data_IF_693901684675
#
_entry.id   IF_693901684675
#
_cell.length_a   1.000
_cell.length_b   1.000
_cell.length_c   1.000
_cell.angle_alpha   90.00
_cell.angle_beta   90.00
_cell.angle_gamma   90.00
#
_symmetry.space_group_name_H-M   'P 1'
#
loop_
_entity.id
_entity.type
_entity.pdbx_description
1 polymer ?
#
# COMPACT_ATOMS: atom_id res chain seq x y z
N UNK A 1 7.00 -18.81 21.58
CA UNK A 1 6.22 -18.27 20.12
C UNK A 1 6.52 -17.47 19.53
N UNK A 2 7.29 -16.21 19.46
CA UNK A 2 8.06 -15.33 18.42
C UNK A 2 9.18 -16.14 18.25
N UNK A 3 10.18 -17.14 18.90
CA UNK A 3 11.08 -17.77 18.30
C UNK A 3 11.08 -18.78 17.67
N UNK A 4 9.51 -19.81 17.67
CA UNK A 4 9.47 -20.63 16.79
C UNK A 4 8.65 -20.43 15.48
N UNK A 5 8.00 -19.19 15.29
CA UNK A 5 7.35 -18.13 14.35
C UNK A 5 8.93 -18.12 13.17
N UNK A 6 9.71 -17.37 13.98
CA UNK A 6 11.22 -16.77 13.28
C UNK A 6 12.01 -17.82 12.93
N UNK A 7 12.17 -18.97 12.94
CA UNK A 7 12.23 -20.28 12.59
C UNK A 7 11.83 -20.79 11.65
N UNK A 8 10.52 -20.49 11.18
CA UNK A 8 9.57 -20.94 10.17
C UNK A 8 9.22 -20.27 8.97
N UNK A 9 9.47 -18.81 9.51
CA UNK A 9 10.17 -17.96 8.25
C UNK A 9 11.39 -17.99 8.19
N UNK A 10 12.62 -18.49 8.36
CA UNK A 10 13.66 -18.38 7.86
C UNK A 10 13.50 -19.71 7.29
N UNK A 11 13.17 -21.01 7.21
CA UNK A 11 13.20 -22.37 6.33
C UNK A 11 12.54 -21.23 5.17
N UNK A 12 11.10 -20.48 5.00
CA UNK A 12 10.14 -20.06 3.85
C UNK A 12 11.11 -19.05 2.99
N UNK A 13 11.49 -18.04 3.64
CA UNK A 13 11.85 -16.62 2.81
C UNK A 13 13.62 -17.53 2.54
N UNK A 14 14.51 -17.86 3.58
CA UNK A 14 15.56 -18.27 3.36
C UNK A 14 15.83 -19.47 2.25
N UNK A 15 14.60 -20.20 1.98
CA UNK A 15 15.27 -21.42 0.80
C UNK A 15 14.35 -20.93 -0.30
N UNK A 16 13.76 -20.07 -0.33
CA UNK A 16 13.14 -18.94 -1.54
C UNK A 16 14.77 -17.87 -1.81
N UNK A 17 14.94 -17.61 -0.58
CA UNK A 17 16.25 -16.39 -1.37
C UNK A 17 17.47 -17.31 -1.88
N UNK A 18 17.80 -18.28 -1.35
CA UNK A 18 19.02 -19.27 -1.28
C UNK A 18 18.61 -20.25 -2.54
N UNK A 19 17.40 -20.04 -3.74
CA UNK A 19 17.31 -20.85 -4.45
C UNK A 19 18.06 -20.32 -5.81
N UNK A 20 18.77 -19.28 -5.24
CA UNK A 20 19.28 -18.47 -6.61
C UNK A 20 21.19 -19.06 -7.13
N UNK A 21 21.21 -18.28 -8.22
CA UNK A 21 23.26 -18.69 -8.60
C UNK A 21 23.74 -17.28 -7.72
N UNK A 22 24.43 -17.88 -6.72
CA UNK A 22 25.71 -17.17 -6.25
C UNK A 22 25.15 -16.74 -4.90
N UNK A 23 26.42 -16.34 -4.02
CA UNK A 23 25.44 -15.52 -3.08
C UNK A 23 25.93 -14.21 -3.08
N UNK A 24 24.34 -13.69 -2.19
CA UNK A 24 24.25 -11.98 -2.85
C UNK A 24 24.97 -11.31 -2.54
N UNK A 25 25.55 -10.45 -3.27
CA UNK A 25 26.19 -8.92 -2.82
C UNK A 25 26.19 -8.31 -1.72
N UNK A 26 26.77 -7.87 -0.56
CA UNK A 26 26.54 -7.02 0.03
C UNK A 26 25.86 -5.97 -0.49
N UNK A 27 25.11 -4.78 0.32
CA UNK A 27 25.30 -3.03 0.00
C UNK A 27 25.94 -2.58 -0.13
N UNK A 28 26.31 -2.13 -0.86
CA UNK A 28 27.28 -1.37 -1.40
C UNK A 28 26.95 0.86 -0.58
N UNK A 29 25.98 0.60 -1.24
CA UNK A 29 25.06 1.77 -0.41
C UNK A 29 23.45 1.94 -0.10
N UNK A 30 22.99 2.84 0.41
CA UNK A 30 21.14 2.81 0.99
C UNK A 30 21.26 4.38 0.96
N UNK A 31 20.13 4.87 0.75
CA UNK A 31 20.05 6.20 0.63
C UNK A 31 18.34 6.63 0.58
N UNK A 32 17.68 7.47 0.74
CA UNK A 32 16.23 8.07 0.64
C UNK A 32 16.66 9.53 0.28
N UNK A 33 15.35 9.96 -0.43
CA UNK A 33 15.08 11.23 -0.89
C UNK A 33 13.58 10.95 -1.14
N UNK A 34 13.26 12.77 -0.30
CA UNK A 34 11.78 13.08 -0.32
C UNK A 34 11.72 13.75 -1.64
N UNK A 35 10.48 13.01 -1.95
CA UNK A 35 9.83 14.48 -3.22
C UNK A 35 8.59 14.88 -2.91
N UNK A 36 8.29 15.86 -3.13
CA UNK A 36 6.92 16.83 -2.94
C UNK A 36 6.53 17.26 -4.23
N UNK A 37 5.00 16.71 -4.13
CA UNK A 37 4.38 17.05 -5.60
C UNK A 37 3.15 18.01 -4.88
N UNK A 38 2.95 19.28 -5.78
CA UNK A 38 2.21 19.88 -5.40
C UNK A 38 0.49 19.63 -6.44
N UNK A 39 -1.02 19.05 -5.62
CA UNK A 39 -2.12 18.83 -6.25
C UNK A 39 -2.18 19.88 -7.23
N UNK A 40 -2.83 19.70 -8.15
CA UNK A 40 -3.34 20.57 -9.42
C UNK A 40 -4.42 21.42 -8.62
N UNK A 41 -5.29 21.33 -7.82
CA UNK A 41 -6.27 21.68 -6.66
C UNK A 41 -6.18 20.97 -5.15
N UNK A 42 -6.56 21.47 -4.48
CA UNK A 42 -6.43 20.99 -3.11
C UNK A 42 -7.66 20.05 -2.78
N UNK A 43 -7.07 18.48 -2.30
CA UNK A 43 -8.08 17.96 -1.93
C UNK A 43 -8.84 17.57 -0.70
N UNK A 44 -9.80 17.62 -0.41
CA UNK A 44 -10.71 17.22 1.12
C UNK A 44 -11.28 16.51 1.31
N UNK A 45 -10.60 15.62 2.24
CA UNK A 45 -10.91 13.91 2.40
C UNK A 45 -11.15 14.46 3.93
N UNK A 46 -12.45 13.84 3.88
CA UNK A 46 -13.03 14.14 5.22
C UNK A 46 -12.95 15.52 6.15
N UNK A 47 -11.80 15.31 7.35
CA UNK A 47 -11.48 16.50 7.29
C UNK A 47 -10.03 17.26 7.29
N UNK A 48 -9.72 16.00 6.70
CA UNK A 48 -8.19 16.89 5.93
C UNK A 48 -8.41 17.43 4.66
N UNK A 49 -7.11 18.75 4.81
CA UNK A 49 -6.86 19.65 3.23
C UNK A 49 -5.95 19.08 2.59
N UNK A 50 -5.86 18.31 1.81
CA UNK A 50 -4.24 17.94 1.46
C UNK A 50 -4.32 19.03 -0.15
N UNK A 51 -3.10 19.51 0.05
CA UNK A 51 -2.50 20.48 -0.98
C UNK A 51 -1.31 20.05 -2.09
N UNK A 52 -0.80 19.09 -1.61
CA UNK A 52 0.21 18.38 -2.00
C UNK A 52 0.66 17.16 -1.33
N UNK A 53 1.50 15.93 -1.54
CA UNK A 53 1.71 14.73 -1.47
C UNK A 53 3.10 14.36 -1.35
N UNK A 54 4.08 14.08 -0.50
CA UNK A 54 5.25 13.86 -0.07
C UNK A 54 5.56 12.15 -0.13
N UNK A 55 6.61 11.97 -0.85
CA UNK A 55 7.11 10.37 -0.96
C UNK A 55 8.34 9.97 0.15
N UNK A 56 8.80 9.36 0.05
CA UNK A 56 10.21 8.79 0.88
C UNK A 56 10.33 7.52 -0.35
N UNK A 57 11.27 7.89 -1.09
CA UNK A 57 11.97 6.98 -2.46
C UNK A 57 13.32 6.33 -1.90
N UNK A 58 13.28 4.86 -1.58
CA UNK A 58 14.44 4.28 -1.09
C UNK A 58 15.11 3.54 -2.03
N UNK A 59 16.39 3.64 -2.28
CA UNK A 59 17.59 2.98 -2.97
C UNK A 59 18.71 2.30 -2.26
N UNK A 60 18.45 0.98 -2.64
CA UNK A 60 19.18 -0.07 -2.21
C UNK A 60 20.40 -0.33 -3.49
N UNK A 61 21.94 -0.30 -3.22
CA UNK A 61 23.07 -0.34 -4.75
C UNK A 61 23.63 -1.70 -3.59
N UNK A 62 23.85 -2.76 -4.31
CA UNK A 62 24.58 -3.81 -4.12
C UNK A 62 25.92 -3.77 -4.73
N UNK A 63 27.12 -4.22 -4.13
CA UNK A 63 28.20 -4.26 -4.17
C UNK A 63 28.52 -4.76 -5.91
N UNK A 64 28.03 -5.12 -6.83
CA UNK A 64 27.32 -5.72 -8.20
C UNK A 64 26.68 -4.73 -9.01
N UNK A 65 26.95 -3.54 -8.58
CA UNK A 65 26.11 -2.57 -8.97
C UNK A 65 24.48 -2.92 -9.28
N UNK A 66 24.06 -3.61 -8.67
CA UNK A 66 22.79 -3.80 -9.08
C UNK A 66 21.84 -2.99 -8.35
N UNK A 67 20.92 -2.10 -8.55
CA UNK A 67 20.17 -1.18 -7.82
C UNK A 67 18.48 -1.70 -7.65
N UNK A 68 18.08 -1.57 -6.36
CA UNK A 68 16.77 -2.02 -6.00
C UNK A 68 16.16 -0.31 -5.42
N UNK A 69 14.85 -0.38 -6.04
CA UNK A 69 14.44 0.83 -5.31
C UNK A 69 12.57 0.19 -4.75
N UNK A 70 12.43 1.54 -3.96
CA UNK A 70 11.18 1.74 -3.40
C UNK A 70 10.52 2.73 -3.16
N UNK A 71 9.30 2.69 -2.81
CA UNK A 71 8.88 4.08 -2.75
C UNK A 71 7.25 3.97 -1.62
N UNK A 72 6.92 4.96 -1.01
CA UNK A 72 5.15 5.31 -0.71
C UNK A 72 5.23 6.89 0.19
N UNK A 73 4.06 7.06 0.42
CA UNK A 73 3.73 8.09 1.24
C UNK A 73 4.52 8.82 2.24
N UNK A 74 4.86 9.87 2.33
CA UNK A 74 5.55 10.15 3.91
C UNK A 74 4.65 10.94 4.75
N UNK A 75 2.90 11.20 4.54
CA UNK A 75 2.37 11.27 5.55
C UNK A 75 2.81 12.65 6.06
N UNK A 76 3.56 13.33 5.42
CA UNK A 76 4.45 14.70 6.10
C UNK A 76 5.26 14.63 7.24
N UNK A 77 5.71 13.58 7.41
CA UNK A 77 6.54 12.59 8.32
C UNK A 77 7.85 12.55 7.52
N UNK A 78 9.22 12.69 8.59
CA UNK A 78 10.61 12.76 7.73
C UNK A 78 10.54 11.53 7.65
N UNK A 79 10.05 10.70 6.89
CA UNK A 79 10.69 9.01 6.19
C UNK A 79 11.92 9.18 5.94
N UNK A 80 12.06 9.79 5.05
CA UNK A 80 13.80 9.85 4.04
C UNK A 80 14.85 10.25 5.00
N UNK A 81 14.58 11.07 6.02
CA UNK A 81 15.56 11.96 7.27
C UNK A 81 15.64 10.19 7.96
N UNK A 82 14.82 9.56 8.90
CA UNK A 82 14.85 8.51 9.35
C UNK A 82 15.51 7.67 8.73
N UNK A 83 15.42 7.18 7.29
CA UNK A 83 16.28 6.44 6.91
C UNK A 83 17.86 6.16 6.50
N UNK A 84 18.01 7.86 6.19
CA UNK A 84 19.23 8.38 6.05
C UNK A 84 20.47 8.36 7.22
N UNK A 85 19.44 8.81 8.66
CA UNK A 85 20.43 9.08 9.69
C UNK A 85 20.05 7.52 11.03
N UNK A 86 18.77 6.79 10.74
CA UNK A 86 18.83 5.99 11.79
C UNK A 86 18.46 4.81 11.24
N UNK A 87 18.51 4.11 10.19
CA UNK A 87 18.27 2.86 9.58
C UNK A 87 19.74 2.55 8.33
N UNK A 88 20.22 3.56 7.64
CA UNK A 88 21.22 3.24 6.67
C UNK A 88 21.76 2.77 7.14
N UNK A 89 22.82 3.12 8.08
CA UNK A 89 24.17 2.25 8.51
C UNK A 89 23.76 1.31 9.61
N UNK A 90 23.31 0.91 10.57
CA UNK A 90 22.95 -0.45 11.13
C UNK A 90 22.69 -1.18 10.04
N UNK A 91 21.77 -0.60 8.58
CA UNK A 91 21.51 -1.94 7.81
C UNK A 91 22.45 -2.56 7.36
N UNK A 92 23.12 -1.34 6.91
CA UNK A 92 24.78 -1.72 5.93
C UNK A 92 25.51 -3.07 6.84
N UNK A 93 25.74 -2.75 8.24
CA UNK A 93 26.54 -3.42 8.99
C UNK A 93 26.03 -5.09 9.18
N UNK A 94 24.76 -4.92 9.36
CA UNK A 94 23.86 -6.19 8.89
C UNK A 94 23.75 -6.80 7.89
N UNK A 95 23.54 -6.37 6.84
CA UNK A 95 23.62 -7.11 5.62
C UNK A 95 24.83 -7.28 5.02
N UNK A 96 25.63 -8.53 5.66
CA UNK A 96 26.96 -8.90 5.82
C UNK A 96 26.90 -10.08 4.36
N UNK A 97 25.67 -9.80 2.78
CA UNK A 97 25.93 -10.72 1.96
C UNK A 97 25.19 -12.03 2.02
N UNK A 98 24.39 -12.24 3.36
CA UNK A 98 23.38 -13.04 3.49
C UNK A 98 21.88 -12.60 3.70
N UNK A 99 21.09 -12.36 2.88
CA UNK A 99 19.86 -11.55 2.77
C UNK A 99 19.29 -12.57 4.58
N UNK A 100 19.58 -13.68 4.36
CA UNK A 100 19.00 -14.13 5.99
C UNK A 100 19.37 -13.64 7.37
N UNK A 101 20.47 -13.11 7.69
CA UNK A 101 20.98 -12.29 8.35
C UNK A 101 20.53 -11.04 8.44
N UNK A 102 20.25 -10.65 7.45
CA UNK A 102 19.47 -8.87 7.27
C UNK A 102 18.02 -9.10 7.54
N UNK A 103 17.52 -9.90 7.12
CA UNK A 103 15.94 -9.89 7.32
C UNK A 103 15.57 -10.38 8.98
N UNK A 104 16.50 -11.15 9.37
CA UNK A 104 16.35 -12.11 10.66
C UNK A 104 16.47 -10.65 11.39
N UNK A 105 17.82 -10.32 11.46
CA UNK A 105 17.98 -9.05 12.59
C UNK A 105 17.68 -7.74 12.26
N UNK A 106 16.84 -7.06 10.89
CA UNK A 106 15.69 -6.16 10.98
C UNK A 106 14.58 -6.44 11.57
N UNK A 107 13.94 -7.60 11.85
CA UNK A 107 13.29 -8.10 12.56
C UNK A 107 13.46 -8.11 13.67
N UNK A 108 14.80 -8.75 14.24
CA UNK A 108 15.48 -8.63 15.59
C UNK A 108 15.20 -7.09 15.99
N UNK A 109 15.99 -6.13 15.18
CA UNK A 109 16.28 -5.18 15.84
C UNK A 109 14.94 -3.93 15.37
N UNK A 110 13.58 -4.22 15.25
CA UNK A 110 12.69 -4.14 15.42
C UNK A 110 12.80 -3.27 16.98
N UNK A 111 13.58 -2.32 17.49
CA UNK A 111 13.37 -1.43 18.98
C UNK A 111 12.02 -0.89 18.70
N UNK A 112 11.42 -0.85 19.37
CA UNK A 112 10.19 0.28 20.01
C UNK A 112 9.84 1.55 19.20
N UNK A 113 11.41 2.18 18.45
CA UNK A 113 11.24 3.42 17.80
C UNK A 113 11.50 2.73 16.77
N UNK A 114 11.24 1.72 15.89
CA UNK A 114 11.32 1.47 14.18
C UNK A 114 10.65 0.64 14.15
N UNK A 115 9.65 0.24 15.27
CA UNK A 115 8.22 -0.62 15.04
C UNK A 115 6.95 -0.21 14.99
N UNK A 116 7.04 1.14 14.69
CA UNK A 116 5.89 2.24 14.53
C UNK A 116 6.53 3.85 13.69
N UNK A 117 5.61 4.17 13.51
CA UNK A 117 5.44 5.54 12.62
C UNK A 117 6.11 5.83 11.84
N UNK A 118 7.12 7.26 11.66
CA UNK A 118 7.75 7.41 10.22
C UNK A 118 9.06 6.02 10.15
N UNK A 119 9.65 5.68 11.45
CA UNK A 119 10.47 4.91 11.09
C UNK A 119 10.06 3.23 10.67
N UNK A 120 8.84 2.91 10.99
CA UNK A 120 8.54 1.34 10.24
C UNK A 120 7.72 1.77 9.22
N UNK A 121 7.82 3.27 8.82
CA UNK A 121 7.25 3.42 7.07
C UNK A 121 8.93 3.15 6.08
N UNK A 122 10.09 3.67 7.09
CA UNK A 122 10.65 3.88 6.36
C UNK A 122 12.01 2.25 6.37
N UNK A 123 11.66 1.76 7.50
CA UNK A 123 12.19 0.98 7.39
C UNK A 123 11.35 -0.38 6.33
N UNK A 124 9.73 -0.54 6.00
CA UNK A 124 9.39 -0.77 5.07
C UNK A 124 9.89 -0.52 3.45
N UNK A 125 10.03 0.55 3.38
CA UNK A 125 10.68 0.94 2.22
C UNK A 125 12.19 0.56 1.89
N UNK A 126 13.07 0.56 2.95
CA UNK A 126 14.02 0.17 2.72
C UNK A 126 14.30 -1.54 2.67
N UNK A 127 12.81 -2.94 3.22
CA UNK A 127 12.78 -4.15 3.27
C UNK A 127 12.46 -4.23 1.62
N UNK A 128 11.62 -3.52 1.01
CA UNK A 128 10.69 -3.47 -0.20
C UNK A 128 12.34 -3.23 -1.09
N UNK A 129 12.67 -2.15 -1.15
CA UNK A 129 14.41 -2.25 -1.70
C UNK A 129 15.50 -3.07 -2.06
N UNK A 130 15.74 -3.33 -0.65
CA UNK A 130 16.03 -4.79 -0.65
C UNK A 130 15.90 -6.18 -1.56
N UNK A 131 14.53 -6.36 -1.53
CA UNK A 131 14.03 -7.19 -2.18
C UNK A 131 14.20 -7.01 -3.72
N UNK A 132 13.77 -5.58 -4.19
CA UNK A 132 13.79 -5.67 -5.51
C UNK A 132 15.59 -5.63 -5.80
N UNK A 133 16.15 -5.24 -5.18
CA UNK A 133 17.97 -5.07 -5.74
C UNK A 133 18.30 -6.41 -5.58
N UNK A 134 17.75 -7.33 -4.51
CA UNK A 134 17.95 -9.24 -4.36
C UNK A 134 17.65 -9.55 -5.96
N UNK A 135 16.33 -9.56 -6.43
CA UNK A 135 15.76 -9.84 -7.30
C UNK A 135 16.24 -9.49 -8.72
N UNK A 136 16.64 -8.04 -9.08
CA UNK A 136 17.38 -7.50 -10.00
C UNK A 136 18.80 -8.23 -10.14
N UNK A 137 19.81 -8.24 -9.10
CA UNK A 137 21.32 -8.85 -8.83
C UNK A 137 20.77 -10.34 -9.97
N UNK A 138 19.54 -11.33 -9.23
CA UNK A 138 19.63 -12.61 -9.74
C UNK A 138 18.55 -12.77 -11.35
N UNK A 139 18.62 -11.29 -11.52
CA UNK A 139 17.80 -11.23 -13.19
C UNK A 139 16.16 -11.66 -13.36
N UNK A 140 15.46 -11.47 -12.04
CA UNK A 140 14.19 -12.21 -11.92
C UNK A 140 13.44 -11.02 -11.53
N UNK A 141 11.99 -11.07 -11.46
CA UNK A 141 10.90 -10.86 -10.54
C UNK A 141 11.20 -10.71 -9.13
N UNK A 142 10.72 -10.12 -8.38
CA UNK A 142 10.66 -10.24 -6.69
C UNK A 142 9.36 -11.48 -7.26
N UNK A 143 8.26 -12.00 -7.53
CA UNK A 143 7.62 -13.18 -7.51
C UNK A 143 8.43 -14.33 -7.42
N UNK A 144 9.37 -14.11 -8.91
CA UNK A 144 10.14 -15.42 -8.72
C UNK A 144 11.64 -15.91 -8.36
N UNK A 145 11.84 -14.71 -7.65
CA UNK A 145 13.05 -14.80 -6.55
C UNK A 145 13.05 -15.57 -5.29
N UNK A 146 11.42 -15.85 -5.18
CA UNK A 146 10.25 -16.29 -4.09
C UNK A 146 10.45 -18.24 -4.79
N UNK A 147 10.37 -18.35 -5.64
CA UNK A 147 9.76 -19.29 -6.64
C UNK A 147 8.63 -19.67 -7.09
N UNK A 148 7.54 -18.40 -6.89
CA UNK A 148 6.26 -18.11 -7.17
C UNK A 148 6.15 -18.01 -8.55
N UNK A 149 4.68 -18.31 -8.99
CA UNK A 149 4.31 -17.62 -10.40
C UNK A 149 3.41 -16.00 -10.13
N UNK A 150 3.56 -15.41 -10.99
CA UNK A 150 2.90 -13.90 -11.03
C UNK A 150 0.91 -14.90 -10.97
N UNK A 151 0.39 -14.28 -10.01
CA UNK A 151 -1.26 -15.04 -10.18
C UNK A 151 -1.96 -13.65 -10.87
N UNK A 152 -3.58 -13.77 -11.40
CA UNK A 152 -4.14 -12.66 -11.53
C UNK A 152 -5.41 -12.22 -10.08
N UNK A 153 -5.77 -11.02 -10.15
CA UNK A 153 -5.89 -10.63 -8.63
C UNK A 153 -6.89 -9.56 -8.81
N UNK A 154 -8.48 -9.81 -8.37
CA UNK A 154 -9.25 -8.98 -8.13
C UNK A 154 -8.79 -7.29 -8.01
N UNK A 155 -8.77 -6.44 -9.28
CA UNK A 155 -8.68 -5.53 -8.96
C UNK A 155 -9.74 -4.29 -9.13
N UNK A 156 -9.29 -3.29 -8.02
CA UNK A 156 -10.56 -2.30 -7.63
C UNK A 156 -10.13 -0.64 -7.82
N UNK A 157 -10.64 -0.15 -8.50
CA UNK A 157 -10.60 1.28 -8.90
C UNK A 157 -10.50 2.23 -7.84
N UNK A 158 -10.02 3.30 -7.67
CA UNK A 158 -9.99 4.20 -6.46
C UNK A 158 -11.20 4.96 -7.53
N UNK A 159 -11.87 5.95 -7.26
CA UNK A 159 -12.99 6.47 -7.87
C UNK A 159 -13.57 8.20 -7.18
N UNK A 160 -13.65 8.65 -8.04
CA UNK A 160 -14.52 10.14 -7.12
C UNK A 160 -13.43 11.08 -6.38
N UNK A 161 -12.23 11.79 -7.36
CA UNK A 161 -11.46 12.58 -6.28
C UNK A 161 -11.08 13.59 -7.53
N UNK A 162 -11.08 14.81 -6.94
CA UNK A 162 -11.48 15.26 -6.23
C UNK A 162 -13.16 14.60 -5.00
N UNK A 163 -13.40 14.53 -3.98
CA UNK A 163 -14.47 14.26 -3.30
C UNK A 163 -15.75 15.67 -3.74
N UNK A 164 -15.23 16.32 -3.96
CA UNK A 164 -16.23 17.32 -4.22
C UNK A 164 -16.85 16.93 -5.47
N UNK A 165 -16.60 16.52 -6.33
CA UNK A 165 -17.14 16.36 -7.58
C UNK A 165 -18.52 15.47 -7.19
N UNK A 166 -19.84 15.88 -8.60
CA UNK A 166 -21.13 15.71 -8.22
C UNK A 166 -21.66 13.90 -8.59
N UNK A 167 -22.83 13.69 -8.09
CA UNK A 167 -23.08 12.23 -8.48
C UNK A 167 -23.03 11.86 -10.21
N UNK A 168 -22.87 12.33 -10.68
CA UNK A 168 -22.92 12.63 -11.89
C UNK A 168 -21.88 12.28 -12.91
N UNK A 169 -20.48 12.57 -12.19
CA UNK A 169 -19.32 12.05 -12.51
C UNK A 169 -18.96 11.02 -11.95
N UNK A 170 -19.41 10.52 -10.63
CA UNK A 170 -19.08 9.52 -10.13
C UNK A 170 -19.72 8.14 -11.13
N UNK A 171 -20.76 8.12 -11.58
CA UNK A 171 -21.86 7.30 -12.53
C UNK A 171 -20.54 7.15 -13.57
N UNK A 172 -19.95 8.12 -13.98
CA UNK A 172 -19.33 8.29 -15.45
C UNK A 172 -18.10 7.55 -14.67
N UNK A 173 -17.22 7.87 -13.87
CA UNK A 173 -16.25 6.98 -13.51
C UNK A 173 -16.51 5.87 -13.41
N UNK A 174 -17.64 5.35 -12.31
CA UNK A 174 -17.75 4.09 -12.32
C UNK A 174 -17.70 3.15 -13.27
N UNK A 175 -18.75 3.77 -14.82
CA UNK A 175 -18.32 2.87 -16.04
C UNK A 175 -17.13 2.97 -16.72
N UNK A 176 -16.26 3.88 -16.93
CA UNK A 176 -14.87 3.87 -17.39
C UNK A 176 -14.09 2.48 -16.43
N UNK A 177 -14.07 2.90 -15.06
CA UNK A 177 -13.44 1.81 -14.33
C UNK A 177 -13.95 0.57 -14.70
N UNK A 178 -15.30 0.26 -14.71
CA UNK A 178 -15.51 -1.08 -15.29
C UNK A 178 -15.27 -1.52 -16.47
N UNK A 179 -15.21 -0.27 -17.53
CA UNK A 179 -15.01 -0.80 -18.88
C UNK A 179 -12.77 -0.67 -19.04
N UNK A 180 -12.64 -0.41 -18.30
CA UNK A 180 -10.94 -0.76 -17.85
C UNK A 180 -11.07 -2.34 -17.34
N UNK A 181 -11.84 -2.55 -16.86
CA UNK A 181 -11.57 -3.71 -15.97
C UNK A 181 -11.19 -4.42 -15.07
N UNK A 182 -11.57 -2.97 -13.89
CA UNK A 182 -12.37 -2.99 -12.83
C UNK A 182 -13.55 -3.65 -12.17
N UNK A 183 -12.54 -4.95 -11.12
CA UNK A 183 -13.97 -5.58 -10.96
C UNK A 183 -15.21 -4.90 -9.66
N UNK A 184 -14.51 -3.81 -8.76
CA UNK A 184 -15.11 -2.91 -8.26
C UNK A 184 -14.72 -1.97 -8.24
N UNK A 185 -15.37 -0.47 -7.14
CA UNK A 185 -14.63 1.01 -7.09
C UNK A 185 -14.96 1.30 -5.65
N UNK A 186 -13.69 1.94 -5.20
CA UNK A 186 -14.13 2.48 -4.04
C UNK A 186 -14.21 3.96 -4.13
N UNK A 187 -14.75 4.88 -3.64
CA UNK A 187 -15.01 6.01 -2.87
C UNK A 187 -14.85 6.82 -1.87
N UNK A 188 -14.09 7.71 -1.75
CA UNK A 188 -13.90 8.44 -0.64
C UNK A 188 -14.57 9.40 -0.26
N UNK A 189 -14.94 9.38 1.13
CA UNK A 189 -15.47 10.84 1.75
C UNK A 189 -15.18 12.26 1.80
N UNK A 190 -16.30 13.12 1.50
CA UNK A 190 -15.52 14.05 1.87
C UNK A 190 -16.01 15.17 2.69
N UNK A 191 -16.05 16.29 2.82
CA UNK A 191 -16.26 17.24 3.87
C UNK A 191 -17.42 17.39 4.21
N UNK A 192 -18.72 17.26 2.97
CA UNK A 192 -19.91 17.18 2.91
C UNK A 192 -21.19 16.03 2.97
N UNK A 193 -21.54 15.37 4.28
CA UNK A 193 -21.98 13.75 4.44
C UNK A 193 -22.89 13.75 3.24
N UNK A 194 -23.71 14.77 3.00
CA UNK A 194 -24.87 14.37 2.27
C UNK A 194 -24.38 14.37 0.72
N UNK A 195 -23.93 15.37 0.13
CA UNK A 195 -22.77 14.85 -1.43
C UNK A 195 -22.23 13.45 -1.22
N UNK A 196 -21.82 12.88 -0.29
CA UNK A 196 -21.28 11.56 0.33
C UNK A 196 -21.85 10.84 0.10
N UNK A 197 -23.53 10.86 0.11
CA UNK A 197 -24.26 9.65 0.76
C UNK A 197 -24.52 9.62 -1.20
N UNK A 198 -24.99 11.37 -1.52
CA UNK A 198 -25.70 11.23 -2.97
C UNK A 198 -24.37 10.26 -3.99
N UNK A 199 -23.42 10.62 -3.86
CA UNK A 199 -22.25 9.78 -4.77
C UNK A 199 -21.87 8.71 -4.48
N UNK A 200 -22.02 8.01 -3.36
CA UNK A 200 -22.53 6.42 -3.02
C UNK A 200 -23.81 6.00 -3.86
N UNK A 201 -24.75 6.66 -3.85
CA UNK A 201 -26.28 6.35 -4.02
C UNK A 201 -26.08 6.16 -6.08
N UNK A 202 -25.45 7.17 -6.27
CA UNK A 202 -24.97 7.23 -7.66
C UNK A 202 -23.98 6.44 -8.59
N UNK A 203 -23.02 5.65 -7.76
CA UNK A 203 -22.09 4.65 -7.86
C UNK A 203 -23.07 3.29 -7.74
N UNK A 204 -23.82 3.14 -6.57
CA UNK A 204 -24.79 1.92 -6.76
C UNK A 204 -25.91 1.76 -7.63
N UNK A 205 -26.02 3.14 -7.65
CA UNK A 205 -27.40 2.95 -9.17
C UNK A 205 -26.79 2.59 -10.12
N UNK A 206 -25.46 2.56 -10.65
CA UNK A 206 -25.01 2.09 -11.45
C UNK A 206 -25.25 0.63 -12.16
N UNK A 207 -25.52 -0.37 -11.23
CA UNK A 207 -25.47 -1.70 -10.94
C UNK A 207 -24.14 -2.25 -11.48
N UNK A 208 -23.32 -1.55 -12.06
CA UNK A 208 -22.50 -1.98 -13.08
C UNK A 208 -21.07 -2.95 -11.95
N UNK A 209 -20.78 -3.00 -11.19
CA UNK A 209 -19.91 -3.33 -9.67
C UNK A 209 -20.19 -3.37 -8.46
N UNK A 210 -19.81 -3.91 -7.48
CA UNK A 210 -19.56 -3.97 -6.29
C UNK A 210 -18.82 -2.34 -6.00
N UNK A 211 -19.20 -1.52 -5.07
CA UNK A 211 -18.87 -0.40 -4.27
C UNK A 211 -18.44 -0.43 -2.83
N UNK A 212 -17.63 0.19 -2.76
CA UNK A 212 -17.47 0.22 -1.18
C UNK A 212 -16.93 1.63 -0.89
N UNK A 213 -17.04 1.97 0.11
CA UNK A 213 -15.96 3.73 0.30
C UNK A 213 -15.43 3.72 1.38
N UNK A 214 -14.30 4.57 1.68
CA UNK A 214 -13.56 4.84 2.78
C UNK A 214 -13.84 5.79 3.58
N UNK A 215 -13.80 6.00 4.79
CA UNK A 215 -14.43 7.28 5.28
C UNK A 215 -12.92 7.80 6.02
N UNK A 216 -11.76 7.29 5.32
CA UNK A 216 -10.79 8.62 5.77
C UNK A 216 -10.68 8.96 7.21
N UNK A 217 -10.91 8.73 8.33
CA UNK A 217 -10.71 8.65 9.86
C UNK A 217 -11.57 9.54 9.87
N UNK A 218 -12.67 9.71 9.27
CA UNK A 218 -13.75 11.04 9.86
C UNK A 218 -14.53 10.65 10.70
N UNK A 219 -14.93 9.86 11.25
CA UNK A 219 -15.54 9.49 12.47
C UNK A 219 -14.94 9.28 13.92
N UNK A 220 -15.69 10.02 14.65
CA UNK A 220 -15.03 9.38 16.22
C UNK A 220 -15.59 8.55 16.63
N UNK A 221 -17.18 7.93 16.80
CA UNK A 221 -17.98 6.88 17.04
C UNK A 221 -18.51 6.04 16.23
N UNK A 222 -18.45 4.83 16.89
CA UNK A 222 -19.07 3.60 15.97
C UNK A 222 -20.37 3.95 15.27
N UNK A 223 -21.22 4.47 16.21
CA UNK A 223 -22.49 5.04 15.69
C UNK A 223 -22.55 6.18 14.55
N UNK A 224 -21.60 7.47 14.50
CA UNK A 224 -21.31 8.29 13.57
C UNK A 224 -20.73 7.82 12.03
N UNK A 225 -19.59 6.64 11.91
CA UNK A 225 -19.17 5.59 11.17
C UNK A 225 -20.91 4.97 10.64
N UNK A 226 -21.76 4.26 11.29
CA UNK A 226 -22.80 3.96 11.22
C UNK A 226 -24.11 4.57 9.89
N UNK A 227 -24.15 5.63 10.94
CA UNK A 227 -24.91 6.82 10.41
C UNK A 227 -24.69 6.93 8.99
N UNK A 228 -23.58 7.02 8.94
CA UNK A 228 -23.17 7.51 7.28
C UNK A 228 -23.29 6.19 6.27
N UNK A 229 -23.32 5.53 6.46
CA UNK A 229 -23.21 3.89 5.77
C UNK A 229 -24.71 3.15 6.09
N UNK A 230 -25.34 3.60 6.34
CA UNK A 230 -26.89 2.72 7.05
C UNK A 230 -27.79 2.68 5.74
N UNK A 231 -27.83 1.34 5.51
CA UNK A 231 -29.07 1.18 4.62
C UNK A 231 -28.40 1.48 2.74
N UNK A 232 -27.04 1.61 2.76
CA UNK A 232 -26.15 1.19 1.56
C UNK A 232 -25.84 -0.03 1.62
N UNK A 233 -25.81 -0.61 0.63
CA UNK A 233 -25.34 -1.98 0.14
C UNK A 233 -24.25 -1.49 -0.75
N UNK A 234 -22.90 -1.61 0.26
CA UNK A 234 -21.79 -1.70 -0.23
C UNK A 234 -20.80 -3.08 -0.04
N UNK A 235 -19.77 -3.30 -0.63
CA UNK A 235 -18.96 -4.51 -0.86
C UNK A 235 -18.25 -4.41 0.57
N UNK A 236 -17.82 -3.00 1.46
CA UNK A 236 -17.23 -3.03 2.61
C UNK A 236 -17.35 -1.33 2.90
N UNK A 237 -17.02 -0.80 4.03
CA UNK A 237 -16.66 0.07 4.88
C UNK A 237 -15.42 -0.08 5.06
N UNK A 238 -14.45 1.29 4.95
CA UNK A 238 -12.58 1.75 5.37
C UNK A 238 -12.53 2.44 6.02
N UNK A 239 -11.70 2.06 6.81
CA UNK A 239 -11.25 3.67 7.80
C UNK A 239 -11.85 4.16 8.26
N UNK A 240 -12.88 4.09 9.78
CA UNK A 240 -13.90 5.15 9.95
C UNK A 240 -13.04 5.90 10.87
N UNK A 241 -12.30 5.25 11.79
CA UNK A 241 -11.18 6.15 12.60
C UNK A 241 -9.69 5.98 12.46
N UNK A 242 -9.21 7.11 13.44
CA UNK A 242 -8.02 7.25 13.45
C UNK A 242 -7.13 5.46 13.74
N UNK A 243 -6.53 5.46 13.27
CA UNK A 243 -5.20 4.45 13.47
C UNK A 243 -5.06 3.92 14.69
N UNK A 244 -4.98 2.73 15.04
CA UNK A 244 -5.39 2.24 16.31
C UNK A 244 -6.53 2.05 17.32
N UNK A 245 -7.94 2.54 16.69
CA UNK A 245 -9.17 2.62 16.99
C UNK A 245 -10.22 1.13 17.34
N UNK A 246 -8.87 0.36 17.72
CA UNK A 246 -9.50 -1.75 17.92
C UNK A 246 -11.27 -1.23 18.38
N UNK A 247 -11.11 -0.84 19.97
CA UNK A 247 -12.63 -0.87 20.55
C UNK A 247 -13.71 -0.43 19.88
N UNK A 248 -13.23 0.88 18.76
CA UNK A 248 -14.43 1.33 17.71
C UNK A 248 -14.41 1.15 16.93
N UNK A 249 -13.80 -0.03 16.35
CA UNK A 249 -14.16 -1.24 14.80
C UNK A 249 -14.81 -2.09 15.43
N UNK A 250 -14.45 -3.01 17.01
CA UNK A 250 -15.61 -4.02 17.43
C UNK A 250 -16.51 -3.51 17.83
N UNK A 251 -16.88 -2.44 18.22
CA UNK A 251 -18.14 -1.68 18.45
C UNK A 251 -18.65 -1.67 16.98
N UNK A 252 -18.48 -0.72 15.85
CA UNK A 252 -19.03 -0.50 14.67
C UNK A 252 -18.90 -1.94 13.93
N UNK A 253 -18.53 -2.91 13.82
CA UNK A 253 -18.66 -4.17 13.98
C UNK A 253 -19.59 -4.87 14.02
N UNK A 254 -20.42 -4.94 15.13
CA UNK A 254 -21.61 -5.16 16.07
C UNK A 254 -22.97 -4.45 14.92
N UNK A 255 -22.69 -3.16 14.65
CA UNK A 255 -23.43 -2.75 13.87
C UNK A 255 -23.75 -2.47 12.53
N UNK A 256 -22.70 -3.07 11.89
CA UNK A 256 -22.81 -3.29 10.47
C UNK A 256 -23.26 -4.57 10.00
N UNK A 257 -24.60 -4.78 8.45
CA UNK A 257 -24.76 -5.58 8.15
C UNK A 257 -23.57 -5.53 7.10
N UNK A 258 -22.86 -5.06 6.32
CA UNK A 258 -22.12 -4.82 5.98
C UNK A 258 -19.92 -5.19 6.12
N UNK A 259 -19.39 -6.03 5.22
CA UNK A 259 -17.70 -6.02 5.61
C UNK A 259 -17.08 -4.54 5.84
N UNK A 260 -16.34 -4.54 7.19
CA UNK A 260 -15.49 -3.73 7.68
C UNK A 260 -13.96 -4.00 7.58
N UNK A 261 -13.28 -3.27 6.95
CA UNK A 261 -11.68 -2.93 6.53
C UNK A 261 -11.35 -1.88 6.98
N UNK A 262 -10.15 -2.10 8.01
CA UNK A 262 -9.18 -0.63 8.08
C UNK A 262 -7.78 -1.09 8.29
N UNK A 263 -7.09 -0.62 7.99
CA UNK A 263 -5.96 -0.26 8.29
C UNK A 263 -4.69 -0.19 7.66
N UNK A 264 -4.96 0.68 6.61
CA UNK A 264 -3.65 0.73 5.59
C UNK A 264 -2.81 2.05 5.87
N UNK A 265 -2.97 2.25 6.96
CA UNK A 265 -2.06 3.88 7.51
C UNK A 265 -1.24 2.83 9.01
N UNK A 266 -2.05 2.04 9.35
CA UNK A 266 -1.42 1.25 10.72
C UNK A 266 -0.13 1.53 11.13
N UNK A 267 1.12 2.45 11.35
CA UNK A 267 1.76 2.27 11.12
C UNK A 267 2.39 1.83 12.87
N UNK A 268 2.16 1.05 13.29
CA UNK A 268 2.65 0.19 14.39
C UNK A 268 2.09 -1.55 14.08
N UNK A 269 3.95 -2.01 13.90
CA UNK A 269 3.88 -3.47 13.58
C UNK A 269 3.41 -4.54 14.30
N UNK A 270 2.37 -4.57 15.24
CA UNK A 270 1.63 -5.47 16.02
C UNK A 270 -0.07 -4.79 15.41
N UNK A 271 -0.22 -3.80 14.74
CA UNK A 271 -2.09 -3.66 14.71
C UNK A 271 -2.64 -4.66 14.14
N UNK A 272 -1.98 -4.51 12.92
CA UNK A 272 -2.67 -6.15 12.13
C UNK A 272 -2.58 -7.20 12.60
N UNK A 273 -1.84 -7.76 13.67
CA UNK A 273 -1.97 -8.90 14.59
C UNK A 273 -3.21 -8.92 15.08
N UNK A 274 -3.34 -7.84 16.31
CA UNK A 274 -4.64 -7.27 16.95
C UNK A 274 -6.21 -7.10 16.25
N UNK A 275 -5.71 -6.57 15.10
CA UNK A 275 -7.33 -6.98 14.48
C UNK A 275 -7.70 -8.14 14.17
N UNK A 276 -6.75 -9.17 14.07
CA UNK A 276 -7.02 -10.89 14.00
C UNK A 276 -7.56 -11.22 15.28
N UNK A 277 -6.64 -10.87 16.30
CA UNK A 277 -6.94 -11.70 17.05
C UNK A 277 -7.97 -11.14 18.02
N UNK A 278 -8.84 -9.47 17.81
CA UNK A 278 -9.48 -9.18 18.48
C UNK A 278 -11.21 -9.32 17.67
N UNK A 279 -11.05 -9.98 16.20
CA UNK A 279 -12.25 -10.15 15.52
C UNK A 279 -12.83 -8.64 14.98
N UNK A 280 -12.10 -7.64 14.86
CA UNK A 280 -12.92 -6.23 14.55
C UNK A 280 -12.75 -6.03 12.87
N UNK A 281 -12.27 -7.22 11.96
CA UNK A 281 -12.28 -6.35 11.08
C UNK A 281 -13.07 -8.21 10.39
N UNK A 282 -13.66 -7.49 8.66
CA UNK A 282 -13.88 -8.70 8.06
C UNK A 282 -13.09 -8.58 6.95
N UNK A 283 -12.22 -7.99 6.78
CA UNK A 283 -10.99 -8.31 5.75
C UNK A 283 -9.68 -6.91 6.33
N UNK A 284 -8.47 -7.40 6.33
CA UNK A 284 -7.55 -6.88 7.00
C UNK A 284 -6.93 -5.87 5.49
N UNK A 285 -7.01 -4.56 5.63
CA UNK A 285 -6.54 -3.62 4.82
C UNK A 285 -5.12 -2.97 5.16
N UNK A 286 -4.05 -3.61 4.42
CA UNK A 286 -2.81 -3.84 4.45
C UNK A 286 -1.92 -3.11 3.33
N UNK A 287 -0.85 -2.25 3.74
CA UNK A 287 -0.09 -1.47 2.60
C UNK A 287 1.33 -1.55 2.97
N UNK A 288 2.11 -2.33 2.54
CA UNK A 288 2.90 -3.02 3.09
C UNK A 288 4.61 -2.14 2.77
N UNK A 289 4.43 -0.60 2.74
CA UNK A 289 5.26 -0.08 2.01
C UNK A 289 5.63 1.44 3.66
N UNK A 290 4.49 0.76 4.53
CA UNK A 290 4.26 1.50 5.73
C UNK A 290 4.21 0.71 7.00
N UNK A 291 3.70 -1.11 6.90
CA UNK A 291 3.82 -1.82 7.49
C UNK A 291 4.43 -3.29 7.64
N UNK A 292 5.79 -3.15 7.19
CA UNK A 292 6.85 -3.69 7.36
C UNK A 292 7.37 -3.95 6.31
N UNK A 293 7.36 -3.83 4.90
CA UNK A 293 7.80 -4.35 3.71
C UNK A 293 6.93 -5.83 3.41
N UNK A 294 7.60 -6.49 2.31
CA UNK A 294 7.95 -7.87 2.54
C UNK A 294 7.45 -8.85 3.28
N UNK A 295 8.74 -9.03 3.86
CA UNK A 295 9.41 -9.80 4.38
C UNK A 295 8.27 -9.58 5.90
N UNK A 296 7.58 -8.53 6.76
CA UNK A 296 6.67 -8.47 7.59
C UNK A 296 5.25 -8.97 6.87
N UNK A 297 5.23 -9.76 5.30
CA UNK A 297 3.80 -9.48 4.60
C UNK A 297 4.13 -11.16 4.96
N UNK A 298 5.20 -11.44 4.92
CA UNK A 298 5.12 -13.03 4.78
C UNK A 298 4.91 -13.34 6.21
N UNK A 299 5.63 -12.77 7.52
CA UNK A 299 4.96 -13.18 8.30
C UNK A 299 3.67 -13.11 8.97
N UNK A 300 2.78 -12.11 8.24
CA UNK A 300 1.63 -12.07 8.95
C UNK A 300 0.61 -12.89 8.15
N UNK A 301 1.08 -13.57 6.97
CA UNK A 301 0.64 -14.97 6.42
C UNK A 301 0.30 -15.88 7.20
N UNK A 302 1.16 -16.21 8.25
CA UNK A 302 1.47 -17.11 9.11
C UNK A 302 0.36 -17.50 9.92
N UNK A 303 0.60 -15.69 10.52
CA UNK A 303 -0.81 -15.48 11.46
C UNK A 303 -2.45 -15.52 10.42
N UNK A 304 -2.27 -15.12 9.25
CA UNK A 304 -3.80 -15.24 8.67
C UNK A 304 -4.02 -16.33 8.62
N UNK A 305 -2.76 -17.44 8.09
CA UNK A 305 -3.34 -19.14 7.94
C UNK A 305 -4.04 -19.44 8.65
N UNK A 306 -5.22 -19.05 10.02
CA UNK A 306 -5.81 -19.30 10.85
C UNK A 306 -7.04 -18.46 10.93
N UNK A 307 -7.15 -17.71 10.12
CA UNK A 307 -8.17 -16.53 10.39
C UNK A 307 -8.86 -16.76 8.95
N UNK A 308 -9.77 -16.75 9.20
CA UNK A 308 -10.81 -16.48 8.03
C UNK A 308 -10.61 -15.11 6.77
N UNK A 309 -9.85 -14.81 7.32
CA UNK A 309 -9.23 -12.89 7.30
C UNK A 309 -9.29 -12.98 5.29
N UNK A 310 -9.67 -12.07 5.02
CA UNK A 310 -9.04 -11.86 3.38
C UNK A 310 -8.32 -10.69 3.65
N UNK A 311 -7.38 -10.37 2.72
CA UNK A 311 -6.68 -8.78 2.82
C UNK A 311 -7.12 -7.99 1.54
N UNK A 312 -7.47 -7.06 1.83
CA UNK A 312 -7.65 -6.01 0.63
C UNK A 312 -6.33 -4.74 0.77
N UNK A 313 -5.84 -4.67 -0.20
CA UNK A 313 -4.01 -4.49 -0.29
C UNK A 313 -4.57 -2.67 -0.80
N UNK A 314 -3.40 -1.78 -0.42
CA UNK A 314 -3.71 -0.15 -0.69
C UNK A 314 -3.12 -0.35 -1.42
N UNK A 315 -3.74 0.53 -2.78
CA UNK A 315 -3.24 1.16 -3.82
C UNK A 315 -1.43 0.47 -4.37
N UNK A 316 -1.14 1.06 -5.16
CA UNK A 316 0.47 0.60 -5.50
C UNK A 316 0.35 -0.82 -5.94
N UNK A 317 -0.43 -1.27 -7.00
CA UNK A 317 -1.11 -2.05 -7.64
C UNK A 317 0.60 -3.10 -7.50
N UNK A 318 1.87 -2.24 -8.50
CA UNK A 318 2.66 -3.53 -8.99
C UNK A 318 3.46 -3.96 -7.89
N UNK A 319 3.44 -2.98 -6.58
CA UNK A 319 4.27 -3.75 -5.69
C UNK A 319 3.11 -4.89 -4.61
N UNK A 320 2.04 -4.39 -4.40
CA UNK A 320 0.77 -5.23 -3.65
C UNK A 320 0.48 -6.75 -4.79
N UNK A 321 0.72 -6.49 -6.39
CA UNK A 321 0.17 -7.92 -6.61
C UNK A 321 0.76 -8.74 -6.57
N UNK A 322 2.81 -8.05 -6.79
CA UNK A 322 3.60 -9.26 -6.71
C UNK A 322 3.36 -9.82 -5.14
N UNK A 323 3.44 -9.00 -4.33
CA UNK A 323 3.09 -9.50 -2.57
C UNK A 323 2.11 -10.60 -2.26
N UNK A 324 0.85 -10.17 -3.44
CA UNK A 324 0.20 -11.01 -3.11
C UNK A 324 -0.34 -12.70 -3.82
N UNK A 325 0.92 -12.55 -5.14
CA UNK A 325 1.25 -13.62 -5.31
C UNK A 325 2.31 -14.79 -4.38
N UNK A 326 3.00 -14.10 -3.75
CA UNK A 326 3.73 -14.10 -3.00
C UNK A 326 3.60 -15.45 -1.82
N UNK A 327 2.45 -14.57 -1.25
CA UNK A 327 1.69 -15.18 0.13
C UNK A 327 0.43 -16.05 -0.48
N UNK A 328 0.12 -16.81 0.58
CA UNK A 328 -1.07 -17.63 -0.11
C UNK A 328 -2.23 -17.22 0.93
N UNK A 329 -2.25 -15.75 1.73
CA UNK A 329 -3.74 -15.47 2.29
C UNK A 329 -4.58 -14.79 0.97
N UNK A 330 -5.47 -15.04 0.81
CA UNK A 330 -7.00 -14.76 1.08
C UNK A 330 -6.54 -13.13 0.07
N UNK A 331 -6.55 -12.52 -1.06
CA UNK A 331 -6.66 -11.36 -1.57
C UNK A 331 -8.03 -11.29 -1.83
N UNK A 332 -8.64 -10.15 -0.95
CA UNK A 332 -10.08 -9.87 -1.74
C UNK A 332 -9.89 -8.62 -2.54
N UNK A 333 -8.77 -7.69 -2.81
CA UNK A 333 -9.01 -6.59 -3.53
C UNK A 333 -7.52 -6.02 -3.70
N UNK A 334 -6.80 -5.40 -5.03
CA UNK A 334 -5.73 -4.93 -5.14
C UNK A 334 -6.25 -3.40 -5.59
N UNK A 335 -5.89 -2.39 -5.01
CA UNK A 335 -6.63 -1.55 -4.99
C UNK A 335 -5.48 -0.54 -6.17
N UNK A 336 -5.98 0.26 -7.26
CA UNK A 336 -5.20 1.24 -8.10
C UNK A 336 -5.84 2.59 -8.10
N UNK A 337 -5.08 3.80 -7.89
CA UNK A 337 -5.90 4.95 -8.60
C UNK A 337 -6.26 4.78 -10.33
N UNK A 338 -7.64 4.86 -10.33
CA UNK A 338 -8.34 5.11 -12.02
C UNK A 338 -7.49 6.40 -12.29
N UNK A 339 -7.21 6.05 -13.72
CA UNK A 339 -6.73 7.65 -14.14
C UNK A 339 -7.18 8.92 -14.35
N UNK A 340 -6.90 10.40 -13.66
CA UNK A 340 -7.13 11.16 -13.53
C UNK A 340 -8.07 11.23 -11.87
N UNK A 341 -7.86 10.44 -11.54
CA UNK A 341 -8.56 10.22 -9.56
C UNK A 341 -6.91 10.83 -8.87
N UNK A 342 -6.01 11.33 -9.73
CA UNK A 342 -4.86 11.84 -9.15
C UNK A 342 -4.55 12.56 -7.69
N UNK A 343 -4.87 11.53 -6.68
CA UNK A 343 -4.71 11.66 -5.15
C UNK A 343 -3.01 11.68 -5.11
N UNK A 344 -2.63 10.31 -5.50
CA UNK A 344 -1.07 9.61 -5.79
C UNK A 344 -0.83 10.07 -7.04
N UNK A 345 -0.07 10.82 -7.22
CA UNK A 345 0.72 11.31 -8.68
C UNK A 345 1.64 10.85 -8.61
N UNK A 346 2.90 10.41 -7.60
CA UNK A 346 4.18 9.83 -7.91
C UNK A 346 3.65 8.45 -8.31
N UNK A 347 2.51 7.65 -7.32
CA UNK A 347 2.07 6.02 -8.22
C UNK A 347 1.65 6.09 -9.40
N UNK A 348 0.88 7.01 -9.76
CA UNK A 348 0.44 7.21 -10.80
C UNK A 348 1.73 7.31 -12.59
N UNK A 349 2.70 7.88 -12.02
CA UNK A 349 3.95 8.62 -12.65
C UNK A 349 4.34 7.01 -13.03
N UNK A 350 4.59 5.99 -12.09
CA UNK A 350 5.59 5.28 -11.66
C UNK A 350 4.84 4.16 -12.58
N UNK A 351 3.32 3.98 -12.23
CA UNK A 351 2.42 2.93 -12.47
C UNK A 351 1.71 3.14 -13.90
N UNK A 352 2.36 4.24 -14.83
CA UNK A 352 1.88 4.52 -15.95
C UNK A 352 2.33 3.55 -16.96
N UNK A 353 1.55 2.45 -17.04
CA UNK A 353 2.48 1.54 -18.06
C UNK A 353 1.60 1.65 -19.30
N UNK A 354 0.96 3.00 -19.61
CA UNK A 354 0.02 3.67 -20.55
C UNK A 354 0.58 4.51 -21.10
N UNK A 355 1.31 5.16 -20.86
CA UNK A 355 1.49 6.55 -21.21
C UNK A 355 2.94 6.84 -21.53
N UNK A 356 3.71 6.28 -20.84
CA UNK A 356 5.61 6.20 -20.67
C UNK A 356 6.17 5.90 -21.26
N UNK A 357 5.94 4.85 -22.39
CA UNK A 357 7.10 3.84 -22.74
C UNK A 357 8.42 3.68 -22.04
N UNK A 358 7.95 3.98 -20.62
CA UNK A 358 8.69 3.46 -19.72
C UNK A 358 8.58 1.76 -19.50
N UNK A 359 9.32 1.13 -20.44
CA UNK A 359 9.46 -0.47 -20.34
C UNK A 359 10.18 -0.51 -18.72
N UNK A 360 9.71 -0.56 -17.58
CA UNK A 360 10.52 -1.44 -17.00
C UNK A 360 11.16 -2.94 -17.28
N UNK A 361 12.23 -2.64 -16.91
CA UNK A 361 12.89 -4.34 -17.85
C UNK A 361 12.44 -6.08 -17.30
N UNK A 362 11.43 -5.54 -16.60
CA UNK A 362 10.56 -6.89 -16.47
C UNK A 362 11.26 -7.34 -14.94
N UNK A 363 11.94 -6.96 -14.05
CA UNK A 363 13.00 -7.47 -12.82
C UNK A 363 12.20 -6.55 -11.60
N UNK A 364 12.96 -7.20 -10.39
CA UNK A 364 12.15 -6.77 -9.25
C UNK A 364 10.64 -6.46 -8.96
N UNK A 365 10.62 -5.22 -8.50
CA UNK A 365 8.81 -5.10 -8.32
C UNK A 365 8.80 -4.73 -9.72
N UNK A 366 9.18 -4.30 -10.54
CA UNK A 366 8.52 -3.81 -12.25
C UNK A 366 8.38 -2.40 -12.00
N UNK A 367 9.53 -1.41 -11.20
CA UNK A 367 9.25 -0.12 -10.61
C UNK A 367 10.35 0.76 -11.68
N UNK A 368 10.04 1.72 -11.94
CA UNK A 368 10.48 2.65 -12.89
C UNK A 368 10.27 4.15 -12.08
N UNK A 369 11.53 3.71 -11.15
CA UNK A 369 10.77 5.47 -10.20
C UNK A 369 11.74 6.61 -10.85
N UNK A 370 11.26 7.40 -11.55
CA UNK A 370 11.85 8.77 -12.05
C UNK A 370 13.35 9.26 -11.54
N UNK A 371 14.13 9.12 -11.98
CA UNK A 371 15.59 10.17 -11.57
C UNK A 371 15.53 11.44 -11.03
N UNK A 372 14.07 12.14 -11.07
CA UNK A 372 13.62 13.28 -11.40
C UNK A 372 14.02 14.00 -9.74
N UNK A 373 15.15 15.25 -9.32
CA UNK A 373 14.97 15.45 -8.03
C UNK A 373 13.98 16.30 -7.67
N UNK A 374 12.95 17.16 -8.85
CA UNK A 374 11.42 18.02 -8.64
C UNK A 374 10.97 17.65 -9.87
N UNK A 375 9.54 16.71 -9.23
CA UNK A 375 8.85 16.77 -10.13
C UNK A 375 7.68 17.50 -9.96
N UNK A 376 7.33 18.72 -9.33
CA UNK A 376 6.67 19.45 -9.70
C UNK A 376 6.54 20.05 -11.03
N UNK A 377 7.34 20.61 -11.59
CA UNK A 377 7.13 21.07 -12.97
C UNK A 377 6.52 19.78 -13.86
N UNK A 378 6.78 18.48 -13.57
CA UNK A 378 6.13 17.53 -14.36
C UNK A 378 5.17 17.59 -14.60
N UNK A 379 4.22 18.28 -13.11
CA UNK A 379 2.52 18.07 -12.86
C UNK A 379 2.41 19.63 -12.97
N UNK A 380 3.04 20.57 -13.23
CA UNK A 380 2.61 22.17 -13.75
C UNK A 380 2.23 22.05 -14.92
N UNK A 381 2.13 20.90 -15.78
CA UNK A 381 1.83 21.17 -17.17
C UNK A 381 -0.14 20.67 -16.92
N UNK A 382 -0.89 21.16 -17.68
CA UNK A 382 -2.25 20.81 -17.66
C UNK A 382 -2.13 19.76 -17.39
N UNK A 383 -3.30 19.05 -16.96
CA UNK A 383 -3.56 17.95 -15.75
C UNK A 383 -3.57 16.95 -17.36
N UNK A 384 -3.01 15.47 -17.21
CA UNK A 384 -2.97 14.83 -18.10
C UNK A 384 -4.02 13.77 -17.93
N UNK A 385 -5.11 14.61 -17.83
CA UNK A 385 -6.32 13.53 -17.57
C UNK A 385 -6.32 13.00 -19.16
N UNK A 386 -6.39 11.70 -19.32
CA UNK A 386 -7.25 11.02 -20.41
C UNK A 386 -9.06 12.10 -20.13
N UNK A 387 -9.09 12.68 -20.91
CA UNK A 387 -10.75 13.34 -21.08
C UNK A 387 -11.11 11.90 -22.20
N UNK A 388 -11.62 11.35 -21.44
CA UNK A 388 -12.46 10.31 -21.66
C UNK A 388 -13.27 11.03 -22.54
N UNK A 389 -13.47 11.44 -23.29
CA UNK A 389 -14.93 11.64 -24.46
C UNK A 389 -15.33 10.45 -25.12
#
# INVERSE_FOLDING_TARGET
MVDSHLAEFRGTVIDSLAQGKGAIPKIKNLSARRITLNLPSPVVLGQYVIRSRGFAVVTVELADGSKGQSFGLDRGTPVADTVNTLIAEPYKEIFDGDPINTFDAILRRMSAPLSSGASLRGLSLVDLATHDAVARHKGTTVVESFGKKDKEHPMWAVVGYPPSRGPEDIAWEVKAAVAAGAVGVKLPVGANPKLTRERLEAALATGLCPVSTDLAWSCRTAKEAYDVVKGLDLAWVEDPFIPGSIAELVELRRLLDVPLSSGDDETHLYHPQAFIETGALDMLRIDATCQGGLSRMVLLNEYMANSKLAISWHVYDAIHSQIASIIDSPTFSIEYSAPGASVDPLAEMILDRRQSGHTHDGKGFRLAVPDLPDLSDALAGPPRWVSYK
#
